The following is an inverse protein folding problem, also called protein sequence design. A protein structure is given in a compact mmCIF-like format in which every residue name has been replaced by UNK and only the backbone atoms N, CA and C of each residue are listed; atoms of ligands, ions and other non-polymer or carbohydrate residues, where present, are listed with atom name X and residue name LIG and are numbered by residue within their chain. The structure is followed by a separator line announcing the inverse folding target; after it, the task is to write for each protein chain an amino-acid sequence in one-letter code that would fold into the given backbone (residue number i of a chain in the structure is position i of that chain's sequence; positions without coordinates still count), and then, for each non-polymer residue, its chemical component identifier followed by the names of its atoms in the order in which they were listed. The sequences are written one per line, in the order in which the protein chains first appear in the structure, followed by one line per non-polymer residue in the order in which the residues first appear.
data_IF_602519596457
#
_entry.id   IF_602519596457
#
_cell.length_a   1.000
_cell.length_b   1.000
_cell.length_c   1.000
_cell.angle_alpha   90.00
_cell.angle_beta   90.00
_cell.angle_gamma   90.00
#
_symmetry.space_group_name_H-M   'P 1'
#
loop_
_entity.id
_entity.type
_entity.pdbx_description
1 polymer ?
#
# COMPACT_ATOMS: atom_id res chain seq x y z
N UNK A 1 -18.33 54.44 -9.34
CA UNK A 1 -17.43 53.48 -10.40
C UNK A 1 -16.63 53.25 -10.02
N UNK A 2 -16.78 51.71 -8.85
CA UNK A 2 -16.17 51.12 -7.97
C UNK A 2 -16.29 49.94 -6.62
N UNK A 3 -16.08 49.23 -8.03
CA UNK A 3 -16.98 47.80 -8.12
C UNK A 3 -15.92 46.43 -8.41
N UNK A 4 -14.75 46.59 -8.98
CA UNK A 4 -14.47 45.45 -9.44
C UNK A 4 -13.14 45.09 -8.92
N UNK A 5 -12.61 45.51 -7.90
CA UNK A 5 -11.25 45.14 -7.22
C UNK A 5 -11.31 43.57 -6.34
N UNK A 6 -12.51 43.18 -5.84
CA UNK A 6 -12.87 42.20 -5.07
C UNK A 6 -12.84 40.82 -5.64
N UNK A 7 -13.15 41.20 -6.72
CA UNK A 7 -13.33 39.52 -7.90
C UNK A 7 -12.19 39.13 -8.10
N UNK A 8 -11.36 40.25 -8.41
CA UNK A 8 -10.11 39.46 -9.47
C UNK A 8 -9.15 38.38 -7.61
N UNK A 9 -9.45 38.98 -6.79
CA UNK A 9 -8.67 38.98 -5.28
C UNK A 9 -9.27 37.55 -5.22
N UNK A 10 -10.43 36.87 -5.20
CA UNK A 10 -10.86 35.67 -4.75
C UNK A 10 -10.85 34.84 -5.78
N UNK A 11 -10.26 34.95 -7.37
CA UNK A 11 -9.54 34.24 -8.48
C UNK A 11 -7.99 33.48 -7.89
N UNK A 12 -7.30 34.85 -7.51
CA UNK A 12 -6.06 34.67 -7.43
C UNK A 12 -5.85 33.91 -6.05
N UNK A 13 -6.48 33.89 -5.08
CA UNK A 13 -6.82 33.27 -3.99
C UNK A 13 -7.27 31.77 -4.22
N UNK A 14 -7.91 31.41 -4.54
CA UNK A 14 -8.65 30.22 -5.61
C UNK A 14 -7.44 29.16 -6.22
N UNK A 15 -6.60 29.82 -6.62
CA UNK A 15 -5.64 29.64 -7.58
C UNK A 15 -4.40 28.67 -7.16
N UNK A 16 -4.63 29.29 -5.96
CA UNK A 16 -2.88 28.81 -4.92
C UNK A 16 -2.79 27.73 -3.80
N UNK A 17 -3.68 27.02 -4.29
CA UNK A 17 -4.37 25.85 -3.57
C UNK A 17 -4.18 24.61 -4.41
N UNK A 18 -3.68 24.40 -5.36
CA UNK A 18 -3.83 23.03 -6.25
C UNK A 18 -2.45 22.27 -6.07
N UNK A 19 -1.70 22.70 -5.33
CA UNK A 19 -0.16 21.96 -5.40
C UNK A 19 0.04 21.18 -4.05
N UNK A 20 -1.00 20.61 -3.06
CA UNK A 20 -0.61 19.99 -1.79
C UNK A 20 -0.40 18.10 -2.10
N UNK A 21 -0.59 17.86 -3.63
CA UNK A 21 0.19 16.12 -3.33
C UNK A 21 0.54 15.87 -2.39
N UNK A 22 0.38 15.75 -1.17
CA UNK A 22 0.95 15.04 0.06
C UNK A 22 1.46 13.68 -0.70
N UNK A 23 2.92 13.18 -0.24
CA UNK A 23 2.95 11.94 -0.79
C UNK A 23 2.29 10.68 0.09
N UNK A 24 1.82 9.78 -1.35
CA UNK A 24 1.13 8.94 -0.46
C UNK A 24 1.74 7.64 0.06
N UNK A 25 1.76 7.76 1.52
CA UNK A 25 2.60 6.82 2.07
C UNK A 25 2.67 5.44 2.12
N UNK A 26 4.00 4.73 1.55
CA UNK A 26 4.09 3.80 0.68
C UNK A 26 3.39 2.49 1.74
N UNK A 27 3.25 2.70 2.82
CA UNK A 27 2.53 1.28 4.18
C UNK A 27 0.96 1.60 3.10
N UNK A 28 0.43 2.58 2.73
CA UNK A 28 -0.84 2.61 2.36
C UNK A 28 -0.82 2.03 0.88
N UNK A 29 -0.19 2.27 0.12
CA UNK A 29 0.06 1.39 -1.44
C UNK A 29 0.61 0.09 -1.73
N UNK A 30 0.85 -0.90 -0.04
CA UNK A 30 1.18 -2.12 -0.07
C UNK A 30 -0.36 -3.01 -0.12
N UNK A 31 -1.08 -2.07 1.35
CA UNK A 31 -2.69 -1.95 1.29
C UNK A 31 -3.55 -2.06 0.58
N UNK A 32 -3.17 -0.97 -0.21
CA UNK A 32 -4.19 -0.50 -1.30
C UNK A 32 -4.41 -1.69 -2.87
N UNK A 33 -3.20 -2.24 -2.77
CA UNK A 33 -2.96 -3.24 -3.84
C UNK A 33 -3.54 -5.11 -3.46
N UNK A 34 -4.85 -4.99 -4.06
CA UNK A 34 -5.50 -6.56 -3.34
C UNK A 34 -4.56 -7.58 -4.01
N UNK A 35 -4.08 -7.74 -4.91
CA UNK A 35 -2.98 -8.93 -5.91
C UNK A 35 -1.86 -8.61 -4.56
N UNK A 36 -1.12 -8.10 -3.77
CA UNK A 36 -0.08 -7.60 -3.20
C UNK A 36 -0.45 -8.70 -1.80
N UNK A 37 -2.04 -8.05 -1.41
CA UNK A 37 -2.28 -8.94 0.05
C UNK A 37 -2.97 -10.06 -0.79
N UNK A 38 -3.71 -10.80 -1.70
CA UNK A 38 -3.41 -12.08 -1.82
C UNK A 38 -2.37 -12.61 -2.06
N UNK A 39 -1.39 -12.10 -2.95
CA UNK A 39 0.08 -12.72 -3.09
C UNK A 39 0.68 -13.29 -1.42
N UNK A 40 0.48 -12.07 -0.65
CA UNK A 40 1.37 -12.66 0.71
C UNK A 40 0.24 -13.64 1.73
N UNK A 41 -1.26 -13.24 1.77
CA UNK A 41 -2.15 -14.13 2.63
C UNK A 41 -1.98 -15.81 1.99
N UNK A 42 -1.52 -15.83 0.62
CA UNK A 42 -1.39 -17.64 0.31
C UNK A 42 0.08 -17.55 0.70
N UNK A 43 1.00 -17.06 0.18
CA UNK A 43 2.40 -17.15 0.10
C UNK A 43 2.89 -17.32 1.52
N UNK A 44 2.03 -16.43 2.87
CA UNK A 44 2.97 -17.06 4.41
C UNK A 44 2.91 -18.27 4.57
N UNK A 45 1.43 -19.04 4.68
CA UNK A 45 0.52 -19.94 5.00
C UNK A 45 1.74 -21.31 4.35
N UNK A 46 1.79 -20.94 2.71
CA UNK A 46 2.41 -21.73 2.11
C UNK A 46 3.77 -22.05 2.49
N UNK A 47 4.50 -21.22 2.33
CA UNK A 47 5.90 -21.05 3.11
C UNK A 47 5.93 -21.84 4.37
N UNK A 48 5.18 -20.86 5.42
CA UNK A 48 5.17 -22.19 6.52
C UNK A 48 4.73 -23.70 6.48
N UNK A 49 3.98 -24.25 5.48
CA UNK A 49 3.47 -25.34 6.08
C UNK A 49 4.77 -25.99 5.17
N UNK A 50 5.39 -25.55 3.90
CA UNK A 50 6.52 -26.39 3.28
C UNK A 50 7.55 -26.45 4.01
N UNK A 51 7.98 -25.12 4.75
CA UNK A 51 9.26 -25.63 6.28
C UNK A 51 8.62 -26.43 6.83
N UNK A 52 7.55 -26.19 7.76
CA UNK A 52 7.39 -27.16 8.52
C UNK A 52 7.07 -28.64 8.17
N UNK A 53 6.70 -28.93 6.67
CA UNK A 53 6.81 -30.20 6.46
C UNK A 53 7.85 -31.00 5.84
N UNK A 54 9.15 -30.23 5.45
CA UNK A 54 10.11 -30.20 5.32
C UNK A 54 10.97 -31.06 6.71
N UNK A 55 10.64 -30.33 7.47
CA UNK A 55 11.17 -30.77 9.25
C UNK A 55 10.56 -31.72 9.26
N UNK A 56 9.34 -31.92 9.07
CA UNK A 56 9.13 -33.44 9.59
C UNK A 56 8.95 -34.35 8.99
N UNK A 57 9.68 -34.20 7.19
CA UNK A 57 10.03 -35.23 6.50
C UNK A 57 11.40 -35.45 6.74
N UNK A 58 12.41 -34.85 7.39
CA UNK A 58 13.76 -34.67 7.87
C UNK A 58 13.82 -35.54 8.99
N UNK A 59 12.94 -35.49 9.90
CA UNK A 59 13.10 -36.05 10.97
C UNK A 59 12.77 -37.61 11.53
N UNK A 60 12.06 -37.54 10.37
CA UNK A 60 11.17 -39.05 10.16
C UNK A 60 12.68 -40.50 10.09
N UNK A 61 13.11 -41.18 10.93
CA UNK A 61 13.84 -42.61 10.80
C UNK A 61 14.04 -42.69 9.61
N UNK A 62 14.71 -42.70 8.61
CA UNK A 62 14.64 -43.60 7.69
C UNK A 62 15.46 -45.47 8.01
N UNK A 63 14.09 -46.22 8.51
CA UNK A 63 14.86 -47.62 8.54
C UNK A 63 15.93 -48.23 8.08
N UNK A 64 16.58 -48.71 8.22
CA UNK A 64 18.04 -49.37 7.29
C UNK A 64 17.74 -50.71 7.50
#
# INVERSE_FOLDING_TARGET
MARTSTFNRRRAEMAETDNNEEPIPVMQQILDNPFLLLFLGITVPTVLYILWGVMEVATIPVVK
#
